data_IF_344549487168
#
_entry.id   IF_344549487168
#
_cell.length_a   1.000
_cell.length_b   1.000
_cell.length_c   1.000
_cell.angle_alpha   90.00
_cell.angle_beta   90.00
_cell.angle_gamma   90.00
#
_symmetry.space_group_name_H-M   'P 1'
#
loop_
_entity.id
_entity.type
_entity.pdbx_description
1 polymer ?
#
# COMPACT_ATOMS: atom_id res chain seq x y z
N UNK A 1 16.35 7.80 5.86
CA UNK A 1 15.29 8.20 4.91
C UNK A 1 14.01 7.34 4.16
N UNK A 2 13.46 7.16 5.00
CA UNK A 2 11.75 6.77 4.03
C UNK A 2 11.97 7.78 2.91
N UNK A 3 11.87 6.93 1.94
CA UNK A 3 11.39 7.86 0.40
C UNK A 3 9.44 7.64 0.94
N UNK A 4 9.14 9.47 0.04
CA UNK A 4 7.86 9.27 -0.05
C UNK A 4 7.60 10.00 -1.40
N UNK A 5 6.93 9.15 -2.23
CA UNK A 5 7.08 9.74 -3.44
C UNK A 5 5.33 9.82 -4.11
N UNK A 6 5.43 11.16 -4.58
CA UNK A 6 4.28 12.13 -4.86
C UNK A 6 3.80 12.41 -6.27
N UNK A 7 5.07 11.90 -7.16
CA UNK A 7 4.90 12.45 -8.64
C UNK A 7 4.27 11.24 -9.33
N UNK A 8 4.32 11.18 -10.58
CA UNK A 8 3.11 10.46 -11.61
C UNK A 8 3.81 9.41 -11.49
N UNK A 9 5.02 9.33 -11.48
CA UNK A 9 5.91 7.64 -11.96
C UNK A 9 5.90 6.98 -11.22
N UNK A 10 6.23 7.01 -10.00
CA UNK A 10 6.51 6.28 -8.45
C UNK A 10 5.44 6.57 -7.54
N UNK A 11 4.58 7.96 -7.46
CA UNK A 11 3.85 8.02 -6.58
C UNK A 11 2.43 7.69 -6.47
N UNK A 12 2.00 7.03 -5.84
CA UNK A 12 0.49 5.95 -5.52
C UNK A 12 -0.28 7.14 -5.44
N UNK A 13 -2.05 6.23 -5.55
CA UNK A 13 -2.51 7.84 -5.48
C UNK A 13 -2.93 8.26 -4.11
N UNK A 14 -2.43 7.90 -2.90
CA UNK A 14 -2.82 7.88 -1.76
C UNK A 14 -1.89 9.42 -1.18
N UNK A 15 -0.58 8.49 -1.39
CA UNK A 15 0.40 9.45 -1.29
C UNK A 15 0.31 10.99 -2.00
N UNK A 16 -0.22 11.25 -3.24
CA UNK A 16 -0.01 11.62 -4.61
C UNK A 16 -1.31 12.65 -3.79
N UNK A 17 -2.28 12.07 -3.31
CA UNK A 17 -3.68 12.93 -2.93
C UNK A 17 -3.38 13.74 -1.76
N UNK A 18 -2.61 13.15 -0.80
CA UNK A 18 -2.14 13.94 0.38
C UNK A 18 -1.14 14.56 0.30
N UNK A 19 -0.25 14.71 -0.42
CA UNK A 19 0.34 15.97 -1.28
C UNK A 19 -0.17 17.24 -1.68
N UNK A 20 -0.95 16.80 -3.00
CA UNK A 20 -2.18 17.78 -3.43
C UNK A 20 -3.02 18.74 -2.25
N UNK A 21 -3.46 18.08 -2.03
CA UNK A 21 -4.05 18.79 -0.30
C UNK A 21 -3.56 19.08 0.36
N UNK A 22 -2.45 19.47 0.70
CA UNK A 22 -0.82 19.60 1.73
C UNK A 22 -0.65 21.05 0.85
N UNK A 23 -0.98 21.33 -0.73
CA UNK A 23 -0.39 22.78 -0.84
C UNK A 23 -1.60 22.84 -1.92
N UNK A 24 -2.58 23.18 -1.46
CA UNK A 24 -3.92 23.25 -1.99
C UNK A 24 -4.08 22.90 -3.40
N UNK A 25 -3.78 22.05 -4.76
CA UNK A 25 -3.79 21.67 -5.31
C UNK A 25 -4.71 20.79 -5.57
N UNK A 26 -5.46 20.52 -6.64
CA UNK A 26 -7.05 19.81 -7.15
C UNK A 26 -6.40 18.42 -7.02
N UNK A 27 -7.49 17.49 -6.34
CA UNK A 27 -7.22 16.18 -6.65
C UNK A 27 -7.59 15.28 -8.09
N UNK A 28 -5.96 14.87 -8.05
CA UNK A 28 -6.27 14.33 -9.99
C UNK A 28 -7.14 13.21 -9.50
N UNK A 29 -7.86 13.08 -10.12
CA UNK A 29 -9.04 12.06 -10.39
C UNK A 29 -8.95 11.73 -12.03
N UNK A 30 -8.65 10.25 -12.17
CA UNK A 30 -8.71 10.29 -13.27
C UNK A 30 -9.89 9.19 -13.89
N UNK A 31 -10.39 9.79 -14.65
CA UNK A 31 -12.01 9.22 -15.35
C UNK A 31 -12.92 9.69 -14.31
N UNK A 32 -14.10 8.58 -14.15
CA UNK A 32 -15.09 8.98 -13.12
C UNK A 32 -14.69 8.86 -11.61
N UNK A 33 -13.44 8.41 -11.72
CA UNK A 33 -13.08 7.97 -10.14
C UNK A 33 -13.55 7.16 -9.59
N UNK A 34 -14.54 6.11 -9.78
CA UNK A 34 -15.33 4.64 -9.70
C UNK A 34 -14.28 3.21 -8.97
N UNK A 35 -12.80 3.72 -9.06
CA UNK A 35 -11.91 2.07 -9.21
C UNK A 35 -11.48 1.63 -7.58
N UNK A 36 -11.92 0.94 -7.19
CA UNK A 36 -12.20 0.75 -5.67
C UNK A 36 -10.63 -0.15 -5.82
N UNK A 37 -9.67 -0.02 -4.74
CA UNK A 37 -8.70 -0.60 -4.08
C UNK A 37 -8.40 -0.87 -2.85
N UNK A 38 -7.87 -1.94 -2.26
CA UNK A 38 -7.32 -2.35 -0.92
C UNK A 38 -6.15 -1.35 -1.16
N UNK A 39 -5.93 -0.40 0.17
CA UNK A 39 -4.51 0.28 0.97
C UNK A 39 -4.36 -0.64 2.21
N UNK A 40 -3.52 -0.47 2.48
CA UNK A 40 -2.09 -0.61 3.38
C UNK A 40 -1.49 0.35 4.33
N UNK A 41 -1.36 0.32 5.44
CA UNK A 41 -0.15 1.47 6.07
C UNK A 41 1.00 0.62 6.50
N UNK A 42 2.10 1.37 6.31
CA UNK A 42 3.08 0.71 5.97
C UNK A 42 3.89 0.19 7.19
N UNK A 43 3.45 0.59 7.91
CA UNK A 43 4.26 -0.64 9.02
C UNK A 43 2.97 -1.28 9.42
N UNK A 44 1.82 -1.37 8.78
CA UNK A 44 1.29 -2.91 8.57
C UNK A 44 1.60 -3.88 7.60
N UNK A 45 2.39 -3.40 6.65
CA UNK A 45 3.05 -4.10 5.78
C UNK A 45 4.24 -5.15 6.10
N UNK A 46 5.20 -4.07 7.14
CA UNK A 46 6.18 -4.66 7.73
C UNK A 46 5.84 -5.48 9.06
N UNK A 47 4.61 -5.11 9.98
CA UNK A 47 4.02 -6.35 10.44
C UNK A 47 3.25 -7.53 10.06
N UNK A 48 3.32 -7.68 8.68
CA UNK A 48 2.79 -8.91 7.90
C UNK A 48 3.60 -9.43 7.59
N UNK A 49 4.90 -8.77 7.01
CA UNK A 49 6.07 -9.85 7.10
C UNK A 49 6.86 -10.42 7.97
N UNK A 50 6.67 -9.86 9.10
CA UNK A 50 6.80 -10.41 10.24
C UNK A 50 6.31 -11.42 10.63
N UNK A 51 4.89 -11.10 10.52
CA UNK A 51 4.39 -12.51 11.26
C UNK A 51 4.31 -13.57 10.42
N UNK A 52 4.89 -13.76 9.00
CA UNK A 52 4.94 -14.60 7.56
C UNK A 52 6.01 -15.26 8.03
N UNK A 53 7.41 -14.36 8.57
CA UNK A 53 8.59 -15.11 8.87
C UNK A 53 8.62 -15.96 10.60
N UNK A 54 7.92 -15.51 11.40
CA UNK A 54 7.47 -15.92 12.46
C UNK A 54 6.61 -17.10 12.39
N UNK A 55 5.84 -17.53 11.61
CA UNK A 55 4.66 -18.59 11.47
C UNK A 55 5.49 -19.72 9.82
N UNK A 56 6.14 -19.52 9.43
CA UNK A 56 6.84 -20.51 8.37
C UNK A 56 5.89 -22.06 8.36
N UNK A 57 5.41 -21.91 6.75
CA UNK A 57 4.75 -23.35 6.85
C UNK A 57 6.02 -24.25 6.98
N UNK A 58 5.42 -25.48 7.69
CA UNK A 58 6.67 -26.81 7.76
C UNK A 58 7.05 -27.47 6.32
N UNK A 59 8.06 -27.75 6.96
CA UNK A 59 8.73 -28.92 5.49
C UNK A 59 8.06 -29.56 4.85
N UNK A 60 7.69 -29.65 3.70
CA UNK A 60 6.78 -30.09 2.70
C UNK A 60 5.61 -29.90 2.50
N UNK A 61 4.93 -28.77 3.50
CA UNK A 61 3.39 -28.00 3.17
C UNK A 61 3.50 -27.33 2.23
N UNK A 62 2.04 -27.01 1.64
CA UNK A 62 2.20 -26.18 0.57
C UNK A 62 2.40 -24.27 1.24
N UNK A 63 2.69 -23.98 -0.29
CA UNK A 63 2.98 -22.54 -0.18
C UNK A 63 1.35 -21.66 0.49
N UNK A 64 1.77 -20.94 1.27
CA UNK A 64 0.74 -19.91 1.68
C UNK A 64 0.63 -18.69 1.17
N UNK A 65 -0.64 -18.76 0.98
CA UNK A 65 -1.00 -16.86 0.64
C UNK A 65 -1.85 -16.24 0.74
N UNK A 66 -1.25 -15.11 1.22
CA UNK A 66 -2.02 -14.09 2.02
C UNK A 66 -2.67 -13.18 1.78
N UNK A 67 -4.11 -12.69 1.55
CA UNK A 67 -4.49 -11.41 1.26
C UNK A 67 -4.97 -10.50 2.96
N UNK A 68 -3.82 -9.58 2.70
CA UNK A 68 -4.18 -8.49 3.92
C UNK A 68 -5.43 -7.92 3.86
N UNK A 69 -5.98 -8.28 5.12
CA UNK A 69 -7.55 -7.53 5.19
C UNK A 69 -7.46 -6.96 6.18
N UNK A 70 -8.16 -5.93 7.05
CA UNK A 70 -8.17 -4.91 7.92
C UNK A 70 -9.18 -5.60 9.15
#
# INVERSE_FOLDING_TARGET
INRFDYDGDYGTVLNRFIMQAAVDYPLSVHGTGGQTRAFIHIQDTVRCIQIALENPPKSLERVQIFNQMT
#
